data_IF_272947184685
#
_entry.id   IF_272947184685
#
_cell.length_a   1.000
_cell.length_b   1.000
_cell.length_c   1.000
_cell.angle_alpha   90.00
_cell.angle_beta   90.00
_cell.angle_gamma   90.00
#
_symmetry.space_group_name_H-M   'P 1'
#
loop_
_entity.id
_entity.type
_entity.pdbx_description
1 polymer ?
#
# COMPACT_ATOMS: atom_id res chain seq x y z
N UNK A 1 -6.35 17.66 -13.06
CA UNK A 1 -5.16 17.20 -13.90
C UNK A 1 -3.84 17.47 -13.87
N UNK A 2 -3.03 16.81 -13.76
CA UNK A 2 -1.73 16.79 -12.79
C UNK A 2 -0.87 17.37 -14.14
N UNK A 3 0.17 18.50 -14.28
CA UNK A 3 1.22 18.48 -15.12
C UNK A 3 2.32 17.96 -14.96
N UNK A 4 3.11 17.52 -16.12
CA UNK A 4 3.91 16.13 -16.13
C UNK A 4 4.73 17.02 -15.12
N UNK A 5 5.11 18.21 -14.44
CA UNK A 5 6.37 18.26 -13.44
C UNK A 5 5.57 18.14 -12.28
N UNK A 6 4.21 18.02 -11.61
CA UNK A 6 3.91 17.54 -11.07
C UNK A 6 4.21 16.04 -10.72
N UNK A 7 3.82 15.31 -12.02
CA UNK A 7 3.66 14.00 -11.96
C UNK A 7 5.26 13.24 -11.24
N UNK A 8 5.87 13.65 -12.15
CA UNK A 8 7.53 14.02 -11.94
C UNK A 8 7.91 13.91 -10.41
N UNK A 9 7.84 14.82 -9.85
CA UNK A 9 7.86 15.29 -8.09
C UNK A 9 6.66 14.17 -7.18
N UNK A 10 6.02 14.00 -7.63
CA UNK A 10 4.95 12.22 -7.20
C UNK A 10 5.63 11.05 -7.28
N UNK A 11 6.77 11.39 -8.32
CA UNK A 11 7.41 10.00 -8.77
C UNK A 11 8.77 9.79 -8.09
N UNK A 12 9.17 11.35 -7.67
CA UNK A 12 10.45 11.37 -6.85
C UNK A 12 10.13 10.92 -5.32
N UNK A 13 9.14 12.07 -4.71
CA UNK A 13 8.03 11.30 -3.56
C UNK A 13 8.43 9.80 -3.25
N UNK A 14 7.52 9.21 -4.04
CA UNK A 14 7.60 7.65 -4.48
C UNK A 14 8.71 6.84 -4.16
N UNK A 15 10.16 7.22 -5.23
CA UNK A 15 10.91 6.53 -5.47
C UNK A 15 11.50 6.89 -3.68
N UNK A 16 11.44 7.84 -3.38
CA UNK A 16 12.71 8.03 -2.33
C UNK A 16 12.14 7.24 -0.49
N UNK A 17 10.53 7.76 -0.24
CA UNK A 17 9.82 7.79 0.38
C UNK A 17 9.36 6.54 0.70
N UNK A 18 8.72 5.27 -0.27
CA UNK A 18 8.45 3.88 0.11
C UNK A 18 9.05 3.32 -0.66
N UNK A 19 9.99 2.72 -1.66
CA UNK A 19 10.99 2.39 -1.61
C UNK A 19 12.86 1.92 -1.43
N UNK A 20 13.42 2.48 -0.71
CA UNK A 20 14.45 2.73 -0.11
C UNK A 20 14.45 2.60 1.76
N UNK A 21 14.71 1.62 2.39
CA UNK A 21 14.82 1.11 3.57
C UNK A 21 13.89 2.05 4.97
N UNK A 22 12.86 2.15 4.51
CA UNK A 22 11.84 2.53 5.55
C UNK A 22 11.10 1.07 6.41
N UNK A 23 11.12 1.79 7.81
CA UNK A 23 10.10 0.44 8.18
C UNK A 23 9.07 0.19 7.90
N UNK A 24 8.33 0.81 7.00
CA UNK A 24 7.22 0.53 5.89
C UNK A 24 7.45 -0.05 4.36
N UNK A 25 7.93 -1.11 5.03
CA UNK A 25 8.71 -1.97 3.55
C UNK A 25 7.60 -2.57 2.87
N UNK A 26 6.21 -2.63 3.51
CA UNK A 26 5.11 -3.11 2.95
C UNK A 26 3.82 -2.81 1.78
N UNK A 27 4.25 -1.14 1.98
CA UNK A 27 3.44 -0.67 0.93
C UNK A 27 4.20 0.29 -0.43
N UNK A 28 4.18 0.19 -1.74
CA UNK A 28 4.38 0.22 -2.70
C UNK A 28 3.65 0.85 -3.57
N UNK A 29 4.42 1.97 -4.49
CA UNK A 29 3.09 2.60 -5.25
C UNK A 29 3.00 2.65 -6.41
N UNK A 30 2.31 2.76 -7.30
CA UNK A 30 2.62 2.88 -8.78
C UNK A 30 1.64 4.45 -9.10
N UNK A 31 1.90 5.15 -10.03
CA UNK A 31 1.63 6.22 -10.94
C UNK A 31 1.12 6.23 -12.17
N UNK A 32 0.10 6.53 -12.78
CA UNK A 32 -0.14 6.83 -14.12
C UNK A 32 -1.35 7.84 -14.46
N UNK A 33 -0.66 8.74 -15.25
CA UNK A 33 -1.31 10.37 -15.23
C UNK A 33 -1.85 10.48 -13.66
N UNK A 34 -3.44 10.77 -13.78
CA UNK A 34 -4.13 11.35 -12.35
C UNK A 34 -4.45 9.89 -11.90
N UNK A 35 -4.13 8.50 -12.12
CA UNK A 35 -4.27 7.64 -11.48
C UNK A 35 -3.33 7.08 -10.51
N UNK A 36 -3.19 7.05 -9.25
CA UNK A 36 -2.30 6.38 -8.44
C UNK A 36 -2.70 5.00 -7.90
N UNK A 37 -2.01 4.11 -7.19
CA UNK A 37 -2.26 2.48 -7.09
C UNK A 37 -1.02 2.44 -5.50
N UNK A 38 -1.85 2.27 -4.32
CA UNK A 38 -0.91 1.96 -3.37
C UNK A 38 -1.73 0.68 -3.18
N UNK A 39 -0.39 -0.25 -2.88
CA UNK A 39 -0.66 -2.00 -2.47
C UNK A 39 0.67 -2.18 -1.18
N UNK A 40 -0.22 -2.60 -0.36
CA UNK A 40 0.25 -2.78 0.72
C UNK A 40 0.23 -4.35 0.64
N UNK A 41 1.77 -5.36 0.99
CA UNK A 41 1.89 -6.97 1.44
C UNK A 41 2.40 -6.99 2.06
N UNK A 42 2.04 -8.33 3.04
CA UNK A 42 2.33 -8.74 4.05
C UNK A 42 2.23 -10.40 4.39
N UNK A 43 3.81 -10.92 4.95
CA UNK A 43 3.68 -11.94 5.29
C UNK A 43 2.82 -12.85 6.43
N UNK A 44 1.92 -13.76 6.48
CA UNK A 44 0.57 -13.96 7.23
C UNK A 44 1.74 -15.43 7.41
N UNK A 45 1.16 -15.91 8.31
CA UNK A 45 1.88 -17.06 9.18
C UNK A 45 0.15 -18.17 10.18
N UNK A 46 -0.36 -18.67 9.23
CA UNK A 46 -1.71 -19.76 10.14
C UNK A 46 -1.39 -20.93 9.98
N UNK A 47 -2.13 -21.55 11.63
CA UNK A 47 -2.24 -23.31 11.71
C UNK A 47 -3.83 -23.32 11.11
N UNK A 48 -3.88 -22.76 10.88
CA UNK A 48 -5.73 -23.64 10.06
C UNK A 48 -6.78 -21.96 9.44
N UNK A 49 -7.51 -21.84 8.61
CA UNK A 49 -8.37 -21.00 8.14
C UNK A 49 -8.85 -20.71 8.93
N UNK A 50 -10.06 -20.55 9.99
CA UNK A 50 -10.07 -20.34 11.08
C UNK A 50 -9.66 -18.99 11.99
N UNK A 51 -7.99 -19.56 11.94
CA UNK A 51 -7.00 -18.40 12.47
C UNK A 51 -6.70 -17.81 11.35
N UNK A 52 -6.90 -17.64 10.41
CA UNK A 52 -6.44 -16.49 9.24
C UNK A 52 -7.60 -15.39 9.36
N UNK A 53 -8.82 -16.23 9.46
CA UNK A 53 -9.73 -15.25 9.08
C UNK A 53 -10.14 -14.08 10.33
N UNK A 54 -9.65 -14.38 11.62
CA UNK A 54 -9.24 -14.02 13.12
C UNK A 54 -7.68 -13.02 12.84
N UNK A 55 -6.96 -13.51 12.25
CA UNK A 55 -6.16 -12.71 11.80
C UNK A 55 -6.41 -11.50 10.80
N UNK A 56 -6.97 -11.79 9.43
CA UNK A 56 -7.22 -10.70 8.43
C UNK A 56 -7.36 -9.09 9.20
N UNK A 57 -9.05 -9.67 10.39
CA UNK A 57 -9.03 -7.78 10.27
C UNK A 57 -7.85 -7.27 11.12
N UNK A 58 -7.35 -7.84 11.84
CA UNK A 58 -5.52 -7.12 12.17
C UNK A 58 -4.91 -7.01 10.93
N UNK A 59 -4.48 -7.78 10.11
CA UNK A 59 -3.86 -6.90 9.23
C UNK A 59 -4.69 -6.43 8.00
N UNK A 60 -5.65 -6.25 8.20
CA UNK A 60 -6.85 -5.25 7.27
C UNK A 60 -6.55 -4.11 8.04
N UNK A 61 -6.57 -3.70 9.45
CA UNK A 61 -6.39 -2.74 10.02
C UNK A 61 -5.29 -1.90 10.17
N UNK A 62 -3.97 -2.51 10.10
CA UNK A 62 -2.77 -2.29 9.95
C UNK A 62 -2.06 -2.09 8.20
N UNK A 63 -2.54 -2.27 7.12
CA UNK A 63 -2.98 -1.98 6.47
C UNK A 63 -3.31 -0.65 5.69
N UNK A 64 -4.40 -0.48 7.00
CA UNK A 64 -5.08 0.98 6.94
C UNK A 64 -4.56 1.87 7.19
N UNK A 65 -4.05 1.77 8.14
CA UNK A 65 -3.17 2.50 9.11
C UNK A 65 -1.54 2.86 8.34
N UNK A 66 -1.48 2.03 7.62
CA UNK A 66 0.31 1.58 6.70
C UNK A 66 -0.36 2.88 5.64
N UNK A 67 -1.21 2.81 4.58
CA UNK A 67 -1.64 3.28 3.70
C UNK A 67 -2.17 5.19 4.15
N UNK A 68 -2.85 4.79 5.10
CA UNK A 68 -2.92 6.23 5.78
C UNK A 68 -1.71 7.08 5.96
N UNK A 69 -1.07 6.36 6.44
CA UNK A 69 0.54 7.12 6.93
C UNK A 69 1.10 7.37 5.64
N UNK A 70 0.78 6.55 4.75
CA UNK A 70 1.75 6.96 3.42
C UNK A 70 1.13 7.89 2.58
N UNK A 71 0.24 7.95 2.22
CA UNK A 71 -0.76 8.97 1.90
C UNK A 71 -0.71 10.42 2.52
N UNK A 72 -0.63 10.80 4.12
CA UNK A 72 -0.48 11.74 4.30
C UNK A 72 1.35 12.12 4.64
N UNK A 73 2.42 11.24 4.17
CA UNK A 73 3.42 11.78 3.78
C UNK A 73 3.71 11.76 2.92
N UNK A 74 2.83 11.29 1.68
CA UNK A 74 3.26 11.90 0.30
C UNK A 74 2.35 13.39 0.11
N UNK A 75 1.53 13.38 0.57
CA UNK A 75 0.53 14.54 0.45
C UNK A 75 1.79 15.97 1.14
N UNK A 76 2.67 15.76 2.39
CA UNK A 76 3.46 16.96 2.59
C UNK A 76 4.31 17.26 2.27
N UNK A 77 5.12 15.63 1.75
CA UNK A 77 6.35 15.82 0.46
C UNK A 77 5.95 16.78 -0.77
N UNK A 78 5.02 16.30 -1.25
CA UNK A 78 4.60 16.97 -2.33
C UNK A 78 4.00 18.59 -2.14
N UNK A 79 3.43 18.77 -0.83
CA UNK A 79 3.19 20.57 -0.87
C UNK A 79 4.48 20.96 -0.68
N UNK A 80 5.54 20.77 0.13
CA UNK A 80 7.02 21.16 0.43
C UNK A 80 7.91 21.39 -1.34
N UNK A 81 7.57 20.14 -2.13
CA UNK A 81 8.35 20.54 -3.08
C UNK A 81 7.39 21.46 -4.63
N UNK A 82 6.08 20.97 -4.85
CA UNK A 82 5.43 21.73 -5.63
C UNK A 82 4.27 23.19 -5.22
N UNK A 83 4.60 23.32 -3.36
CA UNK A 83 4.18 24.59 -3.49
C UNK A 83 2.68 24.38 -3.33
N UNK A 84 1.72 23.68 -3.75
CA UNK A 84 0.53 23.55 -3.44
C UNK A 84 0.49 22.36 -2.72
N UNK A 85 -1.41 22.07 -2.89
CA UNK A 85 -1.95 20.71 -2.09
C UNK A 85 -2.51 20.12 -3.48
N UNK A 86 -2.50 18.71 -2.80
CA UNK A 86 -3.41 17.82 -4.16
C UNK A 86 -4.35 17.00 -3.03
N UNK A 87 -5.25 17.29 -3.90
CA UNK A 87 -6.85 16.22 -3.49
C UNK A 87 -6.24 14.89 -4.07
N UNK A 88 -6.70 14.05 -3.47
CA UNK A 88 -6.79 12.48 -3.08
C UNK A 88 -7.97 11.69 -3.10
N UNK A 89 -8.79 11.23 -3.81
CA UNK A 89 -10.26 10.65 -3.66
C UNK A 89 -9.99 9.15 -4.33
N UNK A 90 -10.35 8.19 -2.90
CA UNK A 90 -10.27 7.15 -3.09
C UNK A 90 -11.60 6.19 -4.22
N UNK A 91 -11.14 5.34 -5.37
CA UNK A 91 -11.79 5.19 -5.93
C UNK A 91 -12.37 3.75 -6.13
N UNK A 92 -11.43 2.89 -5.61
CA UNK A 92 -11.28 1.57 -5.19
C UNK A 92 -10.72 1.03 -4.70
N UNK A 93 -11.22 -0.46 -3.71
CA UNK A 93 -10.34 -1.02 -3.01
C UNK A 93 -10.48 -2.90 -2.46
N UNK A 94 -9.06 -3.03 -3.04
CA UNK A 94 -9.49 -4.34 -2.86
C UNK A 94 -8.38 -5.27 -2.29
N UNK A 95 -8.83 -6.59 -1.36
CA UNK A 95 -7.85 -7.27 -0.60
C UNK A 95 -7.77 -8.65 -0.57
N UNK A 96 -6.77 -9.31 -0.85
CA UNK A 96 -6.93 -10.73 -0.85
C UNK A 96 -5.97 -11.69 -0.22
N UNK A 97 -6.16 -12.96 -0.07
CA UNK A 97 -5.12 -13.77 1.11
C UNK A 97 -4.62 -14.67 -0.26
N UNK A 98 -3.19 -14.83 -0.70
CA UNK A 98 -2.51 -15.62 -1.41
C UNK A 98 -1.69 -16.58 -0.62
N UNK A 99 -1.99 -18.02 -0.83
CA UNK A 99 -1.27 -18.96 -0.27
C UNK A 99 0.26 -19.21 -0.57
N UNK A 100 1.03 -19.13 -0.21
CA UNK A 100 2.62 -19.19 -1.04
C UNK A 100 2.76 -20.64 -0.49
N UNK A 101 3.05 -21.09 0.86
CA UNK A 101 3.20 -23.05 0.78
C UNK A 101 2.74 -23.47 1.55
N UNK A 102 1.93 -24.53 1.05
CA UNK A 102 1.50 -25.78 1.90
C UNK A 102 2.63 -27.13 2.12
N UNK A 103 3.86 -27.04 3.08
CA UNK A 103 4.56 -28.25 3.19
C UNK A 103 3.37 -29.40 4.04
N UNK A 104 3.54 -29.94 4.18
CA UNK A 104 3.07 -31.47 4.41
C UNK A 104 3.50 -32.15 5.54
N UNK A 105 4.48 -31.01 6.24
CA UNK A 105 5.66 -31.72 6.83
C UNK A 105 5.65 -30.33 8.28
N UNK A 106 5.06 -29.26 7.78
CA UNK A 106 4.64 -27.88 8.78
C UNK A 106 3.05 -27.80 8.81
N UNK A 107 2.73 -27.83 10.05
CA UNK A 107 1.37 -27.45 10.44
C UNK A 107 0.52 -25.81 9.96
N UNK A 108 2.18 -25.25 10.33
CA UNK A 108 1.85 -23.33 9.81
C UNK A 108 1.78 -23.36 8.11
N UNK A 109 0.87 -22.71 7.90
CA UNK A 109 1.10 -22.50 5.87
C UNK A 109 1.12 -21.13 6.17
N UNK A 110 2.03 -20.63 5.11
CA UNK A 110 2.53 -19.48 4.80
C UNK A 110 1.50 -18.78 3.41
N UNK A 111 1.07 -17.13 3.64
CA UNK A 111 0.37 -16.47 3.01
C UNK A 111 0.95 -15.15 2.80
N UNK A 112 0.61 -14.39 1.79
CA UNK A 112 0.72 -13.38 1.56
C UNK A 112 -1.07 -12.87 1.57
N UNK A 113 -0.61 -12.25 2.91
CA UNK A 113 -1.96 -10.59 2.65
C UNK A 113 -2.22 -9.46 1.88
N UNK A 114 -2.56 -9.26 1.00
CA UNK A 114 -2.39 -7.98 -0.69
C UNK A 114 -3.60 -7.32 -0.38
N UNK A 115 -3.44 -5.78 -0.60
CA UNK A 115 -4.53 -4.77 -0.30
C UNK A 115 -3.75 -3.74 -0.98
N UNK A 116 -5.27 -3.90 -2.66
CA UNK A 116 -4.89 -2.45 -3.47
C UNK A 116 -5.40 -1.26 -3.58
N UNK A 117 -5.50 -0.33 -3.28
CA UNK A 117 -6.03 1.05 -2.68
C UNK A 117 -5.93 2.11 -4.03
N UNK A 118 -6.94 1.83 -4.82
CA UNK A 118 -6.86 2.80 -6.43
C UNK A 118 -7.19 4.14 -6.12
N UNK A 119 -6.71 5.31 -6.32
CA UNK A 119 -6.85 6.90 -6.21
C UNK A 119 -6.82 7.40 -7.53
N UNK A 120 -7.75 8.54 -7.47
CA UNK A 120 -7.71 9.81 -7.71
C UNK A 120 -7.11 11.24 -6.94
N UNK A 121 -5.87 11.51 -8.32
CA UNK A 121 -4.99 12.72 -7.35
C UNK A 121 -5.31 13.77 -8.87
N UNK A 122 -6.07 14.70 -7.85
CA UNK A 122 -6.39 16.13 -8.34
C UNK A 122 -5.73 17.71 -7.84
#
# INVERSE_FOLDING_TARGET
MLSSNEINILGQVFNHSFGYSSETMKVTSSIHGDSLVLKYVAVIQFASEASMEQQKAQYEKEANDCIADALKKMKAEFREKAERSIKVTEESRDDSVELISVSAHTPRKLAYYRMNVHLKVE
#
